data_IF_833373012925
#
_entry.id   IF_833373012925
#
_cell.length_a   1.000
_cell.length_b   1.000
_cell.length_c   1.000
_cell.angle_alpha   90.00
_cell.angle_beta   90.00
_cell.angle_gamma   90.00
#
_symmetry.space_group_name_H-M   'P 1'
#
loop_
_entity.id
_entity.type
_entity.pdbx_description
1 polymer ?
#
# COMPACT_ATOMS: atom_id res chain seq x y z
N UNK A 1 19.19 1.45 -32.88
CA UNK A 1 19.10 -0.06 -31.94
C UNK A 1 19.33 -1.35 -32.37
N UNK A 2 19.57 -1.96 -31.72
CA UNK A 2 20.16 -3.31 -32.02
C UNK A 2 19.27 -3.88 -31.17
N UNK A 3 18.19 -5.46 -31.66
CA UNK A 3 18.07 -6.62 -30.95
C UNK A 3 18.32 -7.70 -31.25
N UNK A 4 18.72 -8.39 -29.84
CA UNK A 4 19.27 -9.79 -29.76
C UNK A 4 18.46 -11.03 -29.26
N UNK A 5 18.09 -12.03 -30.09
CA UNK A 5 17.53 -12.70 -29.08
C UNK A 5 18.26 -14.10 -28.68
N UNK A 6 18.06 -13.71 -27.30
CA UNK A 6 18.84 -14.84 -26.54
C UNK A 6 18.38 -16.18 -26.18
N UNK A 7 16.88 -16.60 -26.67
CA UNK A 7 16.70 -17.23 -26.46
C UNK A 7 14.87 -17.38 -27.32
N UNK A 8 14.07 -18.64 -27.40
CA UNK A 8 13.03 -18.86 -27.77
C UNK A 8 12.36 -18.91 -26.43
N UNK A 9 10.92 -18.84 -26.79
CA UNK A 9 9.87 -18.96 -25.49
C UNK A 9 9.16 -20.00 -26.48
N UNK A 10 8.49 -20.94 -25.44
CA UNK A 10 7.72 -21.88 -25.43
C UNK A 10 6.12 -21.40 -25.82
N UNK A 11 5.91 -22.47 -27.04
CA UNK A 11 4.51 -21.68 -27.59
C UNK A 11 2.69 -21.97 -26.45
N UNK A 12 3.57 -22.48 -25.29
CA UNK A 12 2.27 -22.20 -24.15
C UNK A 12 2.49 -21.02 -23.17
N UNK A 13 3.55 -20.19 -23.07
CA UNK A 13 3.17 -19.44 -22.67
C UNK A 13 2.55 -18.46 -22.07
N UNK A 14 1.68 -18.53 -20.65
CA UNK A 14 0.55 -18.07 -20.69
C UNK A 14 0.17 -16.71 -20.67
N UNK A 15 1.12 -15.71 -21.23
CA UNK A 15 0.80 -14.34 -21.54
C UNK A 15 0.83 -14.52 -22.98
N UNK A 16 -0.39 -14.75 -24.05
CA UNK A 16 -0.76 -14.38 -25.12
C UNK A 16 -1.12 -13.50 -26.00
N UNK A 17 -1.06 -13.21 -26.95
CA UNK A 17 -1.49 -11.47 -27.75
C UNK A 17 -2.45 -11.30 -28.24
N UNK A 18 -3.03 -11.62 -26.51
CA UNK A 18 -4.61 -11.24 -26.82
C UNK A 18 -4.98 -10.79 -25.21
N UNK A 19 -6.28 -9.90 -24.72
CA UNK A 19 -6.45 -9.66 -23.74
C UNK A 19 -7.08 -10.76 -22.65
N UNK A 20 -6.28 -10.39 -20.98
CA UNK A 20 -6.69 -11.74 -20.58
C UNK A 20 -7.66 -10.98 -19.05
N UNK A 21 -8.53 -11.58 -18.62
CA UNK A 21 -8.95 -10.93 -17.47
C UNK A 21 -8.25 -10.84 -16.47
N UNK A 22 -8.54 -9.81 -15.33
CA UNK A 22 -7.70 -9.76 -13.79
C UNK A 22 -8.08 -10.98 -12.99
N UNK A 23 -8.62 -12.39 -13.34
CA UNK A 23 -8.83 -13.42 -12.63
C UNK A 23 -7.65 -14.22 -12.90
N UNK A 24 -7.59 -14.52 -14.41
CA UNK A 24 -6.68 -15.67 -15.41
C UNK A 24 -5.16 -14.79 -14.43
N UNK A 25 -5.32 -13.08 -14.52
CA UNK A 25 -3.94 -12.72 -14.51
C UNK A 25 -3.49 -13.15 -12.88
N UNK A 26 -4.56 -13.35 -12.22
CA UNK A 26 -3.74 -13.54 -10.35
C UNK A 26 -3.36 -15.25 -10.36
N UNK A 27 -4.29 -15.96 -11.63
CA UNK A 27 -3.35 -17.37 -11.30
C UNK A 27 -1.81 -17.40 -12.10
N UNK A 28 -1.29 -16.23 -12.89
CA UNK A 28 0.07 -16.11 -13.17
C UNK A 28 0.72 -14.91 -12.52
N UNK A 29 0.69 -15.26 -11.19
CA UNK A 29 1.21 -13.63 -10.10
C UNK A 29 2.86 -13.14 -11.05
N UNK A 30 3.60 -15.16 -11.56
CA UNK A 30 4.97 -14.38 -11.58
C UNK A 30 5.04 -13.78 -12.81
N UNK A 31 4.53 -13.72 -13.89
CA UNK A 31 4.40 -12.94 -15.12
C UNK A 31 3.38 -12.08 -15.43
N UNK A 32 2.27 -11.58 -14.51
CA UNK A 32 1.51 -10.60 -15.38
C UNK A 32 2.36 -8.98 -14.85
N UNK A 33 3.10 -9.24 -13.88
CA UNK A 33 3.72 -8.07 -14.56
C UNK A 33 4.26 -6.93 -15.56
N UNK A 34 4.69 -8.21 -16.69
CA UNK A 34 4.51 -7.76 -17.95
C UNK A 34 3.46 -7.86 -18.83
N UNK A 35 2.17 -7.93 -18.62
CA UNK A 35 1.09 -7.55 -19.08
C UNK A 35 0.91 -5.83 -18.70
N UNK A 36 0.27 -5.41 -19.89
CA UNK A 36 0.55 -3.62 -19.81
C UNK A 36 -0.19 -2.78 -18.48
N UNK A 37 -1.34 -3.94 -18.21
CA UNK A 37 -2.52 -2.71 -17.32
C UNK A 37 -1.50 -3.06 -15.68
N UNK A 38 -0.60 -4.40 -15.86
CA UNK A 38 -0.27 -4.89 -14.39
C UNK A 38 1.00 -3.80 -14.42
N UNK A 39 2.08 -3.64 -15.25
CA UNK A 39 2.71 -2.40 -15.41
C UNK A 39 2.27 -1.68 -15.39
N UNK A 40 1.60 -1.16 -15.93
CA UNK A 40 1.32 0.40 -15.51
C UNK A 40 0.98 0.98 -14.01
N UNK A 41 0.47 -0.50 -13.57
CA UNK A 41 -0.02 -0.10 -11.92
C UNK A 41 0.61 -0.40 -11.00
N UNK A 42 2.03 -1.30 -10.95
CA UNK A 42 3.01 -0.82 -10.42
C UNK A 42 3.50 0.17 -10.40
N UNK A 43 4.18 0.58 -11.67
CA UNK A 43 4.59 1.97 -12.02
C UNK A 43 3.70 3.27 -11.23
N UNK A 44 2.87 3.03 -11.71
CA UNK A 44 1.80 4.25 -10.78
C UNK A 44 2.15 4.12 -9.26
N UNK A 45 1.53 2.81 -8.42
CA UNK A 45 2.28 2.62 -7.25
C UNK A 45 3.36 3.02 -6.66
N UNK A 46 4.44 2.95 -7.38
CA UNK A 46 5.81 3.28 -7.25
C UNK A 46 6.25 4.36 -6.88
N UNK A 47 5.15 5.31 -7.86
CA UNK A 47 5.67 7.06 -7.97
C UNK A 47 4.63 7.35 -6.71
N UNK A 48 3.28 6.62 -6.77
CA UNK A 48 2.67 7.07 -5.34
C UNK A 48 2.96 6.78 -3.77
N UNK A 49 4.21 5.46 -4.07
CA UNK A 49 4.87 5.79 -2.74
C UNK A 49 5.43 6.63 -2.74
N UNK A 50 6.35 7.11 -3.27
CA UNK A 50 7.69 7.93 -3.35
C UNK A 50 6.61 9.77 -3.28
N UNK A 51 5.48 9.62 -3.61
CA UNK A 51 4.75 11.46 -3.45
C UNK A 51 4.46 11.31 -1.79
N UNK A 52 4.11 10.30 -1.14
CA UNK A 52 3.74 9.81 0.41
C UNK A 52 4.81 9.97 1.20
N UNK A 53 6.26 9.58 0.86
CA UNK A 53 7.16 9.80 1.66
C UNK A 53 7.76 11.35 1.19
N UNK A 54 7.88 11.51 0.11
CA UNK A 54 7.97 12.59 -0.09
C UNK A 54 7.01 14.43 0.58
N UNK A 55 6.04 14.05 0.07
CA UNK A 55 5.19 14.88 0.65
C UNK A 55 5.20 15.22 2.31
N UNK A 56 5.44 14.03 3.31
CA UNK A 56 5.23 14.20 5.09
C UNK A 56 6.73 14.55 4.87
N UNK A 57 8.34 13.60 4.11
CA UNK A 57 9.15 14.67 4.95
C UNK A 57 9.59 15.87 4.58
N UNK A 58 9.32 16.68 3.34
CA UNK A 58 9.59 17.76 2.90
C UNK A 58 8.68 19.06 4.43
N UNK A 59 7.97 18.38 4.86
CA UNK A 59 7.01 18.65 6.37
C UNK A 59 7.74 18.36 7.26
N UNK A 60 8.80 17.72 7.62
CA UNK A 60 9.16 17.51 8.44
C UNK A 60 8.64 16.82 9.23
N UNK A 61 8.10 15.71 8.92
CA UNK A 61 7.69 14.45 9.66
C UNK A 61 8.95 13.27 9.62
N UNK A 62 8.61 12.84 10.58
CA UNK A 62 9.77 11.69 10.62
C UNK A 62 8.72 10.05 10.51
N UNK A 63 9.32 9.41 9.17
CA UNK A 63 9.05 8.29 8.70
C UNK A 63 9.78 7.48 10.38
N UNK A 64 8.66 6.57 10.89
CA UNK A 64 8.85 5.81 11.31
C UNK A 64 8.93 4.52 11.56
N UNK A 65 9.77 3.28 11.45
CA UNK A 65 9.55 1.86 11.03
C UNK A 65 9.22 1.53 12.28
N UNK A 66 8.05 0.70 12.69
CA UNK A 66 6.93 -0.26 13.01
C UNK A 66 7.24 -1.34 13.37
N UNK A 67 7.65 -2.25 14.37
CA UNK A 67 7.57 -3.67 13.90
C UNK A 67 6.04 -4.01 13.44
N UNK A 68 5.68 -5.14 12.42
CA UNK A 68 4.62 -5.83 11.65
C UNK A 68 4.19 -7.00 13.26
N UNK A 69 5.11 -7.67 14.09
CA UNK A 69 4.99 -8.66 14.71
C UNK A 69 4.92 -7.77 16.18
N UNK A 70 3.05 -7.87 16.62
CA UNK A 70 3.01 -7.50 17.58
C UNK A 70 2.62 -8.12 19.09
N UNK A 71 2.86 -8.55 20.31
CA UNK A 71 1.89 -8.51 21.53
C UNK A 71 0.87 -7.72 21.54
N UNK A 72 0.45 -6.54 21.10
CA UNK A 72 -0.50 -5.67 21.73
C UNK A 72 -1.58 -5.98 20.62
N UNK A 73 -3.12 -5.43 20.94
CA UNK A 73 -4.33 -5.24 20.14
C UNK A 73 -4.02 -3.92 19.67
N UNK A 74 -4.56 -3.11 18.38
CA UNK A 74 -4.39 -1.75 18.51
C UNK A 74 -6.30 -1.31 18.46
N UNK A 75 -6.70 -1.18 19.48
CA UNK A 75 -7.79 -0.63 20.35
C UNK A 75 -9.08 -1.47 19.36
N UNK A 76 -8.45 -2.67 19.25
CA UNK A 76 -9.86 -3.66 18.72
C UNK A 76 -10.23 -3.26 17.12
N UNK A 77 -8.94 -2.81 16.24
CA UNK A 77 -9.17 -2.08 15.24
C UNK A 77 -9.27 -3.34 14.19
N UNK A 78 -9.76 -4.58 14.61
CA UNK A 78 -9.30 -5.60 13.80
C UNK A 78 -9.28 -7.36 14.31
N UNK A 79 -9.49 -8.32 13.28
CA UNK A 79 -9.36 -9.74 13.69
C UNK A 79 -7.51 -9.80 13.58
N UNK A 80 -6.86 -10.30 14.49
CA UNK A 80 -5.42 -10.03 14.03
C UNK A 80 -5.26 -11.82 13.70
N UNK A 81 -4.42 -11.94 12.59
CA UNK A 81 -3.55 -12.67 12.21
C UNK A 81 -2.70 -13.32 13.45
N UNK A 82 -2.68 -14.41 13.97
CA UNK A 82 -1.58 -15.28 15.32
C UNK A 82 -0.62 -15.71 14.56
N UNK A 83 0.85 -15.03 14.66
CA UNK A 83 2.10 -15.94 14.61
C UNK A 83 2.13 -16.48 15.85
N UNK A 84 2.89 -17.70 14.77
CA UNK A 84 3.21 -18.85 15.78
C UNK A 84 4.32 -19.59 15.11
N UNK A 85 5.26 -20.15 15.74
CA UNK A 85 6.13 -21.08 15.12
C UNK A 85 5.56 -22.67 16.00
N UNK A 86 4.76 -22.84 16.55
CA UNK A 86 3.69 -23.75 17.25
C UNK A 86 2.33 -24.17 16.47
N UNK A 87 2.26 -25.79 16.97
CA UNK A 87 0.72 -25.99 16.24
C UNK A 87 -0.30 -26.57 16.99
N UNK A 88 0.13 -26.21 18.69
CA UNK A 88 -0.42 -26.79 19.75
C UNK A 88 -0.88 -25.42 20.50
N UNK A 89 -0.63 -24.16 19.89
CA UNK A 89 -1.33 -23.30 20.36
C UNK A 89 -0.60 -22.83 22.08
N UNK A 90 0.78 -23.21 22.50
CA UNK A 90 1.03 -23.13 23.57
C UNK A 90 1.80 -21.85 23.34
N UNK A 91 1.13 -20.78 23.49
CA UNK A 91 1.97 -19.67 23.37
C UNK A 91 3.16 -19.43 24.19
N UNK A 92 2.67 -20.09 25.69
CA UNK A 92 4.22 -19.75 26.65
C UNK A 92 5.49 -20.16 26.27
N UNK A 93 5.21 -21.17 25.21
CA UNK A 93 6.44 -22.13 25.11
C UNK A 93 7.41 -22.18 23.58
N UNK A 94 6.07 -21.15 22.93
CA UNK A 94 6.49 -20.17 21.66
C UNK A 94 7.98 -19.71 21.40
N UNK A 95 8.14 -18.75 20.31
CA UNK A 95 9.40 -18.28 19.83
C UNK A 95 9.02 -17.21 20.92
N UNK A 96 8.32 -16.19 21.12
CA UNK A 96 8.34 -14.83 21.82
C UNK A 96 7.94 -15.26 23.55
N UNK A 97 7.19 -16.62 23.89
CA UNK A 97 6.83 -16.81 25.36
C UNK A 97 5.99 -16.22 25.52
N UNK A 98 4.40 -15.91 24.76
CA UNK A 98 3.51 -15.28 24.38
C UNK A 98 2.78 -15.09 23.11
N UNK A 99 1.53 -14.68 23.17
CA UNK A 99 0.60 -14.95 22.23
C UNK A 99 1.49 -13.21 21.18
N UNK A 100 1.45 -13.69 19.86
CA UNK A 100 1.96 -12.92 19.23
C UNK A 100 1.38 -13.01 18.23
N UNK A 101 0.84 -11.75 17.23
CA UNK A 101 0.17 -11.42 15.93
C UNK A 101 0.50 -10.67 14.79
N UNK A 102 -0.11 -10.70 13.89
CA UNK A 102 0.32 -9.60 12.81
C UNK A 102 -0.63 -8.06 13.33
N UNK A 103 0.47 -7.04 13.55
CA UNK A 103 -0.42 -5.65 13.65
C UNK A 103 -1.80 -4.96 12.69
N UNK A 104 -2.49 -5.09 13.39
CA UNK A 104 -4.10 -4.45 12.40
C UNK A 104 -3.43 -2.66 12.49
N UNK A 105 -2.97 -2.13 13.10
CA UNK A 105 -2.33 -0.67 12.53
C UNK A 105 -0.69 -0.51 13.60
N UNK A 106 -0.69 0.60 13.18
CA UNK A 106 0.68 0.92 14.11
C UNK A 106 0.58 2.11 14.80
N UNK A 107 -0.67 2.38 14.98
CA UNK A 107 -1.02 3.92 15.78
C UNK A 107 -0.33 3.73 16.95
N UNK A 108 -0.24 2.95 18.29
CA UNK A 108 -0.08 2.78 19.12
C UNK A 108 1.34 3.18 19.42
N UNK A 109 2.62 2.86 18.12
CA UNK A 109 3.67 2.87 18.03
C UNK A 109 4.11 4.48 17.42
N UNK A 110 2.76 4.60 16.22
CA UNK A 110 3.10 6.02 16.31
C UNK A 110 2.90 7.24 16.90
N UNK A 111 2.08 6.32 18.01
CA UNK A 111 2.17 7.78 19.50
C UNK A 111 3.06 7.70 19.46
N UNK A 112 3.76 7.15 20.50
CA UNK A 112 5.05 7.16 21.10
C UNK A 112 6.38 7.81 20.54
N UNK A 113 6.28 7.54 19.07
CA UNK A 113 7.14 8.29 18.44
C UNK A 113 7.12 9.75 18.65
N UNK A 114 5.57 10.18 18.67
CA UNK A 114 5.38 11.46 18.03
C UNK A 114 5.44 12.65 19.50
N UNK A 115 5.46 11.59 20.69
CA UNK A 115 5.84 12.20 21.93
C UNK A 115 7.34 12.67 21.94
N UNK A 116 8.00 11.89 21.14
CA UNK A 116 9.85 12.76 21.11
C UNK A 116 9.51 13.61 19.99
N UNK A 117 9.31 13.06 18.35
CA UNK A 117 9.44 14.11 17.65
C UNK A 117 7.81 15.03 16.59
N UNK A 118 6.77 15.03 17.73
CA UNK A 118 6.13 15.58 17.20
C UNK A 118 5.47 15.27 15.89
N UNK A 119 5.68 15.28 15.06
CA UNK A 119 5.08 14.84 13.93
C UNK A 119 5.62 13.75 13.41
N UNK A 120 5.34 12.84 13.24
CA UNK A 120 5.54 11.50 12.85
C UNK A 120 4.63 10.60 11.76
N UNK A 121 5.08 9.45 11.18
CA UNK A 121 4.06 9.22 10.08
C UNK A 121 4.76 7.50 10.26
N UNK A 122 3.69 6.55 10.10
CA UNK A 122 4.09 5.28 9.41
C UNK A 122 3.30 4.92 7.89
N UNK A 123 3.87 4.05 6.98
CA UNK A 123 3.55 3.88 5.74
C UNK A 123 3.99 2.45 5.59
N UNK A 124 3.31 1.57 5.37
CA UNK A 124 3.49 -0.36 5.45
C UNK A 124 2.41 -0.93 5.64
N UNK A 125 3.13 -2.39 5.64
CA UNK A 125 1.77 -3.16 5.45
C UNK A 125 0.96 -3.70 6.46
N UNK A 126 -0.40 -3.70 6.63
CA UNK A 126 -0.96 -3.97 8.01
C UNK A 126 -1.86 -5.18 7.48
N UNK A 127 -2.43 -5.76 8.56
CA UNK A 127 -3.15 -7.49 8.65
C UNK A 127 -4.35 -7.43 9.14
N UNK A 128 -5.36 -7.78 8.76
CA UNK A 128 -6.82 -8.25 9.52
C UNK A 128 -6.90 -9.03 9.17
N UNK A 129 -7.68 -10.05 9.77
CA UNK A 129 -7.68 -11.40 9.46
C UNK A 129 -10.04 -11.45 9.41
N UNK A 130 -10.48 -10.47 9.34
CA UNK A 130 -11.97 -10.44 9.22
C UNK A 130 -12.53 -11.02 8.16
N UNK A 131 -13.40 -12.27 8.08
CA UNK A 131 -13.68 -12.99 7.49
C UNK A 131 -14.60 -11.91 6.17
N UNK A 132 -14.36 -11.41 5.27
CA UNK A 132 -15.31 -10.29 4.88
C UNK A 132 -14.90 -10.55 3.19
N UNK A 133 -15.74 -10.74 1.76
CA UNK A 133 -16.01 -11.47 1.16
C UNK A 133 -16.06 -10.08 0.19
N UNK A 134 -16.14 -8.36 0.89
CA UNK A 134 -16.41 -7.65 -0.27
C UNK A 134 -15.31 -7.16 -1.42
N UNK A 135 -15.41 -6.17 -2.68
CA UNK A 135 -14.35 -5.85 -3.46
C UNK A 135 -13.40 -4.67 -2.35
N UNK A 136 -13.50 -4.35 -1.40
CA UNK A 136 -13.08 -3.28 -0.21
C UNK A 136 -11.86 -3.45 0.87
N UNK A 137 -12.24 -5.07 1.17
CA UNK A 137 -11.68 -5.44 2.17
C UNK A 137 -10.43 -6.77 1.07
N UNK A 138 -9.02 -6.29 2.27
CA UNK A 138 -7.88 -7.05 1.95
C UNK A 138 -7.20 -7.14 3.00
N UNK A 139 -7.05 -8.83 3.12
CA UNK A 139 -6.35 -9.46 4.58
C UNK A 139 -4.92 -8.82 4.80
N UNK A 140 -4.39 -8.34 3.87
CA UNK A 140 -3.19 -7.50 3.87
C UNK A 140 -3.04 -5.79 3.19
N UNK A 141 -3.07 -5.02 3.49
CA UNK A 141 -2.99 -3.57 2.61
C UNK A 141 -1.78 -2.87 3.29
N UNK A 142 -1.45 -1.76 2.99
CA UNK A 142 -0.73 -0.82 3.16
C UNK A 142 -1.29 0.78 3.66
N UNK A 143 -1.52 1.56 4.76
CA UNK A 143 -1.76 1.91 5.78
C UNK A 143 -0.88 3.47 5.65
N UNK A 144 -1.20 4.48 5.49
CA UNK A 144 -0.54 5.83 5.79
C UNK A 144 -0.95 6.20 7.39
N UNK A 145 -0.42 6.32 8.19
CA UNK A 145 -0.93 6.85 9.51
C UNK A 145 0.15 8.09 10.01
N UNK A 146 -0.20 9.08 9.91
CA UNK A 146 0.37 10.07 10.47
C UNK A 146 0.17 10.55 11.95
N UNK A 147 0.49 10.92 12.90
CA UNK A 147 0.33 11.69 14.17
C UNK A 147 1.34 12.61 14.22
N UNK A 148 0.32 13.84 14.56
CA UNK A 148 0.23 15.67 14.18
C UNK A 148 0.16 15.69 15.97
N UNK A 149 1.27 15.82 17.01
CA UNK A 149 1.12 16.19 17.92
C UNK A 149 0.88 17.84 18.08
N UNK A 150 0.11 17.81 19.48
CA UNK A 150 -0.33 19.36 19.52
C UNK A 150 -1.78 20.38 18.24
N UNK A 151 -1.70 19.13 16.80
CA UNK A 151 -3.19 19.57 16.06
C UNK A 151 -4.34 19.42 16.60
N UNK A 152 -5.42 20.01 15.92
CA UNK A 152 -7.17 19.80 16.26
C UNK A 152 -7.51 19.11 14.97
N UNK A 153 -8.81 18.59 14.86
CA UNK A 153 -9.50 18.29 13.81
C UNK A 153 -9.05 19.17 12.38
N UNK A 154 -8.89 20.44 12.64
CA UNK A 154 -9.17 21.17 11.35
C UNK A 154 -8.01 21.08 10.71
N UNK A 155 -6.59 21.14 11.74
CA UNK A 155 -5.58 20.57 11.23
C UNK A 155 -5.34 19.42 10.50
N UNK A 156 -5.75 18.48 10.78
CA UNK A 156 -5.84 17.34 10.68
C UNK A 156 -6.61 17.04 8.91
N UNK A 157 -7.59 17.53 8.76
CA UNK A 157 -8.41 17.70 7.60
C UNK A 157 -7.29 18.47 6.76
N UNK A 158 -6.72 19.31 7.24
CA UNK A 158 -5.86 20.09 6.48
C UNK A 158 -5.10 19.00 5.80
N UNK A 159 -3.95 18.68 6.37
CA UNK A 159 -3.15 18.03 5.97
C UNK A 159 -3.42 16.64 4.97
N UNK A 160 -4.57 15.91 5.62
CA UNK A 160 -5.04 15.01 4.45
C UNK A 160 -5.67 15.36 3.30
N UNK A 161 -6.26 16.81 2.80
CA UNK A 161 -6.45 17.59 1.45
C UNK A 161 -5.71 17.54 1.32
N UNK A 162 -4.19 18.57 1.86
CA UNK A 162 -3.08 18.75 0.82
C UNK A 162 -2.53 17.30 0.43
N UNK A 163 -2.03 16.39 1.43
CA UNK A 163 -2.01 14.91 1.19
C UNK A 163 -1.81 14.43 0.03
N UNK A 164 -3.56 14.41 -0.06
CA UNK A 164 -4.53 13.98 -1.27
C UNK A 164 -4.17 15.07 -2.34
N UNK A 165 -4.41 16.24 -2.41
CA UNK A 165 -3.90 16.67 -3.65
C UNK A 165 -2.37 17.04 -3.96
N UNK A 166 -1.42 16.72 -3.23
CA UNK A 166 -0.11 16.65 -3.95
C UNK A 166 0.04 15.02 -4.27
N UNK A 167 -0.50 14.13 -3.38
CA UNK A 167 -0.41 12.54 -4.24
C UNK A 167 -0.71 12.63 -5.40
N UNK A 168 -2.12 13.39 -6.18
CA UNK A 168 -2.37 13.24 -7.43
C UNK A 168 -1.45 14.23 -8.16
N UNK A 169 -1.16 15.27 -8.09
CA UNK A 169 0.00 16.08 -8.49
C UNK A 169 0.86 15.25 -8.94
N UNK A 170 1.40 14.90 -8.27
CA UNK A 170 2.58 14.23 -7.98
C UNK A 170 2.67 12.98 -9.31
N UNK A 171 1.51 12.24 -9.18
CA UNK A 171 1.35 10.87 -10.02
C UNK A 171 1.17 11.54 -11.24
N UNK A 172 0.26 13.03 -11.75
CA UNK A 172 -0.25 13.59 -13.30
C UNK A 172 0.82 13.34 -13.68
N UNK A 173 2.13 14.18 -12.89
CA UNK A 173 3.15 14.81 -13.71
C UNK A 173 4.69 13.48 -13.86
N UNK A 174 4.69 13.06 -12.79
CA UNK A 174 5.90 11.79 -12.53
C UNK A 174 5.52 10.35 -12.86
N UNK A 175 4.38 10.07 -13.52
CA UNK A 175 3.52 8.70 -14.19
C UNK A 175 2.59 8.93 -15.03
N UNK A 176 2.50 9.76 -16.11
CA UNK A 176 2.15 10.79 -16.92
C UNK A 176 1.38 9.64 -17.96
N UNK A 177 2.42 8.64 -18.24
CA UNK A 177 2.21 7.40 -19.40
C UNK A 177 1.65 6.56 -18.73
N UNK A 178 1.48 6.03 -17.78
CA UNK A 178 0.61 5.49 -17.07
C UNK A 178 -0.57 5.87 -16.48
N UNK A 179 -0.78 7.24 -16.43
CA UNK A 179 -2.03 7.81 -16.18
C UNK A 179 -2.97 7.62 -17.43
N UNK A 180 -2.34 8.11 -18.44
CA UNK A 180 -2.73 8.32 -20.03
C UNK A 180 -3.44 6.76 -20.79
N UNK A 181 -2.58 5.70 -19.93
CA UNK A 181 -2.69 4.19 -20.37
C UNK A 181 -4.19 4.46 -19.31
N UNK A 182 -4.20 4.33 -18.03
CA UNK A 182 -5.50 4.09 -17.34
C UNK A 182 -7.00 4.95 -18.29
N UNK A 183 -6.29 5.94 -18.68
CA UNK A 183 -7.67 6.89 -18.88
C UNK A 183 -7.67 6.72 -20.18
N UNK A 184 -6.92 6.05 -21.54
CA UNK A 184 -7.47 5.13 -22.57
C UNK A 184 -8.08 3.70 -22.53
N UNK A 185 -7.08 3.04 -21.56
CA UNK A 185 -7.98 1.44 -21.41
C UNK A 185 -8.54 0.93 -20.45
N UNK A 186 -8.86 1.93 -19.46
CA UNK A 186 -9.66 1.00 -18.17
C UNK A 186 -10.57 2.55 -18.53
N UNK A 187 -10.79 3.58 -18.10
CA UNK A 187 -11.52 4.70 -17.25
C UNK A 187 -11.46 5.99 -18.33
N UNK A 188 -12.12 6.29 -18.93
CA UNK A 188 -11.68 7.41 -19.90
C UNK A 188 -11.59 8.80 -19.18
N UNK A 189 -12.12 8.71 -17.79
CA UNK A 189 -12.56 9.74 -17.17
C UNK A 189 -11.70 10.03 -15.53
N UNK A 190 -10.94 8.85 -15.86
CA UNK A 190 -10.06 8.89 -14.51
C UNK A 190 -9.01 10.70 -14.64
N UNK A 191 -8.21 10.57 -15.60
CA UNK A 191 -7.64 12.40 -15.34
C UNK A 191 -8.95 13.11 -15.32
N UNK A 192 -9.54 13.69 -16.01
CA UNK A 192 -10.66 14.85 -15.28
C UNK A 192 -10.81 14.58 -13.96
N UNK A 193 -11.45 13.24 -13.12
CA UNK A 193 -11.80 13.04 -12.22
C UNK A 193 -10.55 13.34 -11.19
N UNK A 194 -9.48 12.95 -10.96
CA UNK A 194 -8.44 13.27 -10.58
C UNK A 194 -7.85 14.55 -10.35
N UNK A 195 -7.91 15.75 -11.30
CA UNK A 195 -7.67 16.61 -11.55
C UNK A 195 -8.47 17.48 -10.55
N UNK A 196 -9.79 16.90 -10.69
CA UNK A 196 -11.10 17.99 -10.25
C UNK A 196 -10.85 17.63 -8.89
N UNK A 197 -10.21 16.34 -7.90
CA UNK A 197 -9.77 16.49 -6.93
C UNK A 197 -8.92 17.49 -6.09
N UNK A 198 -7.55 17.65 -6.93
CA UNK A 198 -6.83 18.50 -6.91
C UNK A 198 -6.46 20.01 -6.41
N UNK A 199 -7.52 20.15 -7.45
CA UNK A 199 -7.37 21.95 -7.63
C UNK A 199 -9.08 21.66 -6.52
#
# INVERSE_FOLDING_TARGET
ESISVLGLCDHDYPLQKKRHSFEFMREIPHVRPRANTYYAMFRLRSVLSMAIHTFFQDRGFVYVHTPEITGNDAEGAGECFTVTTREDAKYDKDFFGKHAQLTVSRQLHGDTFALTYRNVYTFGPTFRAENSNTTRHASEFWMIEPELAFADLDDNMDCIEEMIKYCINYCLEHAKEEMEFFASMIDKECIQRVTHVAN
#
